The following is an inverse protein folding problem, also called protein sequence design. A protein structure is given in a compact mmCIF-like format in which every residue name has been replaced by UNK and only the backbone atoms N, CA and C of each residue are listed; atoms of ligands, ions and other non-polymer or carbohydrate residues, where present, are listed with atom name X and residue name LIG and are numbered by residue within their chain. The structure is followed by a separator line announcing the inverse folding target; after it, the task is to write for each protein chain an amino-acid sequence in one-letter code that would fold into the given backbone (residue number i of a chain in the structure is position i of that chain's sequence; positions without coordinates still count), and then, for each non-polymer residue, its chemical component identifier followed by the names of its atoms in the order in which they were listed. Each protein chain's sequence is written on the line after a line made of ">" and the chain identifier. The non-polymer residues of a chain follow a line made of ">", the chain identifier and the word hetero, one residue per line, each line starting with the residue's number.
data_IF_854920043663
#
_entry.id   IF_854920043663
#
_cell.length_a   1.000
_cell.length_b   1.000
_cell.length_c   1.000
_cell.angle_alpha   90.00
_cell.angle_beta   90.00
_cell.angle_gamma   90.00
#
_symmetry.space_group_name_H-M   'P 1'
#
loop_
_entity.id
_entity.type
_entity.pdbx_description
1 polymer ?
#
# COMPACT_ATOMS: atom_id res chain seq x y z
N UNK A 1 69.91 8.57 -14.97
CA UNK A 1 68.56 8.13 -14.97
C UNK A 1 68.02 7.20 -14.58
N UNK A 2 67.14 7.38 -13.08
CA UNK A 2 66.18 6.31 -12.49
C UNK A 2 64.83 6.83 -12.70
N UNK A 3 64.54 5.97 -13.46
CA UNK A 3 62.84 5.50 -13.95
C UNK A 3 62.70 5.33 -12.64
N UNK A 4 61.18 5.67 -12.59
CA UNK A 4 60.11 5.52 -10.97
C UNK A 4 59.33 4.20 -11.72
N UNK A 5 59.77 3.13 -10.44
CA UNK A 5 58.88 1.61 -11.00
C UNK A 5 57.83 2.08 -10.00
N UNK A 6 56.50 2.78 -10.74
CA UNK A 6 55.19 2.79 -10.21
C UNK A 6 54.74 1.03 -9.66
N UNK A 7 54.47 0.72 -8.69
CA UNK A 7 54.39 -0.31 -8.31
C UNK A 7 52.83 -0.82 -8.95
N UNK A 8 53.03 -1.92 -9.58
CA UNK A 8 51.36 -2.46 -10.00
C UNK A 8 50.96 -2.94 -9.05
N UNK A 9 50.91 -3.12 -7.72
CA UNK A 9 50.23 -3.54 -6.65
C UNK A 9 49.29 -2.04 -6.20
N UNK A 10 49.91 -0.33 -6.21
CA UNK A 10 49.04 0.30 -6.46
C UNK A 10 47.86 0.76 -7.50
N UNK A 11 47.96 0.72 -8.49
CA UNK A 11 47.03 0.31 -9.14
C UNK A 11 45.77 -0.28 -9.43
N UNK A 12 46.57 -2.14 -8.70
CA UNK A 12 45.41 -2.87 -8.81
C UNK A 12 44.90 -2.68 -7.25
N UNK A 13 44.97 -1.87 -6.51
CA UNK A 13 44.28 -1.62 -5.50
C UNK A 13 43.18 -0.15 -6.34
N UNK A 14 43.82 0.94 -6.81
CA UNK A 14 42.60 1.78 -7.35
C UNK A 14 41.85 1.02 -8.53
N UNK A 15 42.30 0.10 -9.12
CA UNK A 15 41.24 -0.34 -10.30
C UNK A 15 40.25 -0.82 -8.86
N UNK A 16 40.57 -1.79 -7.96
CA UNK A 16 39.70 -2.59 -6.93
C UNK A 16 38.88 -1.28 -6.48
N UNK A 17 39.04 -0.59 -6.17
CA UNK A 17 38.48 0.99 -5.23
C UNK A 17 37.11 1.17 -6.32
N UNK A 18 37.64 1.35 -7.48
CA UNK A 18 36.45 2.24 -8.45
C UNK A 18 35.73 1.08 -8.57
N UNK A 19 36.13 -0.25 -8.67
CA UNK A 19 35.06 -1.23 -9.26
C UNK A 19 33.63 -1.48 -7.82
N UNK A 20 34.16 -1.52 -6.57
CA UNK A 20 33.18 -1.44 -5.82
C UNK A 20 32.36 -0.30 -5.76
N UNK A 21 32.89 0.96 -6.11
CA UNK A 21 31.75 1.88 -6.19
C UNK A 21 30.68 1.92 -7.05
N UNK A 22 30.81 0.97 -8.10
CA UNK A 22 30.04 0.89 -9.23
C UNK A 22 28.98 -0.17 -8.80
N UNK A 23 28.96 -0.87 -7.80
CA UNK A 23 27.60 -2.13 -7.39
C UNK A 23 26.86 -1.28 -6.97
N UNK A 24 26.86 -0.16 -6.13
CA UNK A 24 25.64 0.70 -5.55
C UNK A 24 24.65 0.57 -6.74
N UNK A 25 23.75 0.14 -7.53
CA UNK A 25 23.04 0.69 -8.41
C UNK A 25 21.96 1.83 -7.73
N UNK A 26 22.12 2.77 -8.97
CA UNK A 26 21.53 4.14 -8.60
C UNK A 26 19.42 3.79 -8.15
N UNK A 27 19.05 5.21 -8.05
CA UNK A 27 17.64 5.12 -7.86
C UNK A 27 17.26 4.45 -9.16
N UNK A 28 17.68 4.58 -10.10
CA UNK A 28 17.35 3.99 -11.42
C UNK A 28 16.82 2.57 -11.61
N UNK A 29 17.55 1.64 -10.65
CA UNK A 29 17.56 0.04 -10.98
C UNK A 29 16.41 0.05 -9.96
N UNK A 30 16.08 0.75 -8.90
CA UNK A 30 14.72 0.56 -7.90
C UNK A 30 14.07 1.44 -8.96
N UNK A 31 14.05 2.71 -9.46
CA UNK A 31 12.79 2.89 -10.31
C UNK A 31 12.36 1.64 -11.08
N UNK A 32 12.69 1.58 -12.13
CA UNK A 32 12.95 0.18 -13.60
C UNK A 32 11.90 -0.96 -12.55
N UNK A 33 12.74 -1.69 -11.58
CA UNK A 33 12.21 -2.72 -11.08
C UNK A 33 10.51 -2.39 -10.42
N UNK A 34 10.40 -0.97 -9.77
CA UNK A 34 9.22 -0.51 -8.92
C UNK A 34 7.88 -0.84 -10.88
N UNK A 35 8.51 0.07 -11.43
CA UNK A 35 7.79 0.15 -12.97
C UNK A 35 7.66 -1.44 -13.13
N UNK A 36 8.24 -2.48 -13.21
CA UNK A 36 8.31 -3.46 -13.36
C UNK A 36 7.11 -4.46 -12.49
N UNK A 37 7.25 -4.20 -11.47
CA UNK A 37 6.35 -4.84 -10.64
C UNK A 37 4.71 -4.33 -10.75
N UNK A 38 4.93 -2.72 -10.55
CA UNK A 38 3.72 -1.93 -10.69
C UNK A 38 2.76 -2.71 -12.02
N UNK A 39 3.52 -2.99 -13.46
CA UNK A 39 2.86 -3.76 -14.49
C UNK A 39 2.41 -5.05 -14.28
N UNK A 40 2.62 -5.83 -13.56
CA UNK A 40 2.55 -7.18 -12.87
C UNK A 40 1.57 -6.85 -12.23
N UNK A 41 0.93 -5.86 -11.00
CA UNK A 41 0.17 -5.28 -10.58
C UNK A 41 0.52 -6.25 -8.87
N UNK A 42 2.04 -6.12 -8.58
CA UNK A 42 2.97 -6.24 -7.43
C UNK A 42 2.52 -4.89 -6.45
N UNK A 43 1.69 -4.55 -6.04
CA UNK A 43 1.50 -2.97 -6.03
C UNK A 43 2.61 -2.84 -4.46
N UNK A 44 2.66 -4.09 -3.23
CA UNK A 44 2.85 -3.61 -2.60
C UNK A 44 4.95 -3.81 -2.95
N UNK A 45 5.47 -4.35 -3.61
CA UNK A 45 6.43 -4.82 -3.71
C UNK A 45 7.09 -3.30 -4.83
N UNK A 46 5.93 -2.40 -5.73
CA UNK A 46 6.34 -1.56 -6.40
C UNK A 46 6.44 -0.72 -5.66
N UNK A 47 5.81 -0.15 -4.88
CA UNK A 47 5.57 1.14 -3.34
C UNK A 47 6.73 0.51 -2.27
N UNK A 48 7.69 -0.53 -2.66
CA UNK A 48 8.64 -0.38 -1.72
C UNK A 48 9.82 -0.60 -2.56
N UNK A 49 9.89 -0.38 -3.59
CA UNK A 49 10.93 -0.22 -4.28
C UNK A 49 11.31 1.15 -5.11
N UNK A 50 10.16 1.50 -5.23
CA UNK A 50 10.06 3.62 -4.97
C UNK A 50 10.52 4.20 -4.23
N UNK A 51 9.70 3.80 -2.73
CA UNK A 51 10.22 4.34 -1.33
C UNK A 51 12.21 3.89 -1.54
N UNK A 52 12.64 2.86 -1.99
CA UNK A 52 14.11 2.73 -1.99
C UNK A 52 14.67 3.82 -2.99
N UNK A 53 14.19 4.14 -4.18
CA UNK A 53 14.62 5.05 -5.28
C UNK A 53 14.59 6.71 -4.48
N UNK A 54 13.02 7.01 -3.98
CA UNK A 54 13.28 8.29 -3.45
C UNK A 54 14.10 8.66 -2.23
N UNK A 55 14.11 7.42 -1.35
CA UNK A 55 15.33 7.55 -0.60
C UNK A 55 16.65 7.73 -0.93
N UNK A 56 17.17 7.34 -1.71
CA UNK A 56 18.33 7.25 -2.66
C UNK A 56 18.81 8.38 -3.56
N UNK A 57 17.69 8.87 -3.74
CA UNK A 57 17.43 10.52 -4.75
C UNK A 57 17.98 11.66 -3.95
N UNK A 58 19.20 12.38 -4.12
CA UNK A 58 19.53 13.48 -3.87
C UNK A 58 18.20 14.62 -3.85
N UNK A 59 17.99 15.36 -2.45
CA UNK A 59 17.24 16.48 -2.43
C UNK A 59 16.98 17.76 -3.69
N UNK A 60 18.17 17.84 -3.63
CA UNK A 60 18.32 18.81 -5.07
C UNK A 60 17.57 18.36 -6.25
N UNK A 61 17.60 16.68 -6.91
CA UNK A 61 16.70 16.32 -7.57
C UNK A 61 15.36 16.88 -7.95
N UNK A 62 14.96 17.87 -7.43
CA UNK A 62 13.67 18.18 -6.95
C UNK A 62 12.29 17.72 -7.71
N UNK A 63 12.36 17.73 -9.08
CA UNK A 63 11.93 17.20 -10.71
C UNK A 63 11.38 15.74 -10.24
N UNK A 64 12.51 14.89 -10.37
CA UNK A 64 13.12 13.10 -10.34
C UNK A 64 12.05 12.71 -9.04
N UNK A 65 12.77 13.40 -7.58
CA UNK A 65 12.00 13.16 -6.44
C UNK A 65 10.23 13.28 -6.61
N UNK A 66 9.75 14.48 -6.95
CA UNK A 66 8.66 14.65 -7.77
C UNK A 66 7.61 13.47 -8.35
N UNK A 67 8.89 13.06 -9.59
CA UNK A 67 8.16 11.87 -10.09
C UNK A 67 8.16 10.27 -9.49
N UNK A 68 8.94 10.03 -8.52
CA UNK A 68 9.24 8.87 -7.73
C UNK A 68 7.96 8.92 -6.62
N UNK A 69 8.15 9.98 -6.06
CA UNK A 69 6.49 10.51 -5.43
C UNK A 69 5.55 10.12 -5.85
N UNK A 70 5.35 10.39 -6.82
CA UNK A 70 3.86 10.41 -7.41
C UNK A 70 3.75 8.64 -7.81
N UNK A 71 4.68 8.19 -8.50
CA UNK A 71 4.85 6.66 -8.57
C UNK A 71 4.64 5.91 -6.99
N UNK A 72 5.43 6.35 -6.36
CA UNK A 72 5.01 5.94 -5.25
C UNK A 72 4.27 5.90 -4.63
N UNK A 73 3.16 7.26 -4.02
CA UNK A 73 1.48 7.59 -4.22
C UNK A 73 0.73 6.46 -4.84
N UNK A 74 0.92 6.13 -6.33
CA UNK A 74 0.09 5.46 -6.66
C UNK A 74 0.38 4.07 -6.57
N UNK A 75 1.25 3.49 -6.29
CA UNK A 75 1.81 2.00 -5.61
C UNK A 75 1.08 2.03 -4.11
N UNK A 76 1.03 2.88 -3.17
CA UNK A 76 0.51 2.65 -1.94
C UNK A 76 -1.13 2.88 -2.12
N UNK A 77 -1.44 3.67 -3.17
CA UNK A 77 -2.95 3.57 -2.91
C UNK A 77 -3.55 2.60 -3.92
N UNK A 78 -3.14 1.75 -4.70
CA UNK A 78 -3.64 0.71 -4.86
C UNK A 78 -3.25 -0.90 -4.19
N UNK A 79 -2.19 -0.54 -3.36
CA UNK A 79 -2.16 -1.56 -1.98
C UNK A 79 -2.54 -1.23 -1.05
N UNK A 80 -3.60 0.02 -1.46
CA UNK A 80 -4.94 0.12 0.05
C UNK A 80 -3.97 0.82 1.49
N UNK A 81 -2.77 1.43 1.14
CA UNK A 81 -1.70 2.15 2.19
C UNK A 81 -2.41 3.34 2.16
N UNK A 82 -3.62 3.97 2.51
CA UNK A 82 -3.84 5.20 2.39
C UNK A 82 -3.26 6.42 2.88
N UNK A 83 -2.37 6.13 3.84
CA UNK A 83 -1.46 6.92 5.25
C UNK A 83 -0.25 7.15 4.19
N UNK A 84 -0.03 6.34 3.74
CA UNK A 84 1.59 6.69 3.04
C UNK A 84 1.18 6.95 1.80
N UNK A 85 -0.15 6.66 0.96
CA UNK A 85 -0.19 7.54 -0.49
C UNK A 85 -0.52 8.84 -0.38
N UNK A 86 -0.94 9.33 0.92
CA UNK A 86 -1.06 10.20 1.12
C UNK A 86 0.03 11.30 1.54
N UNK A 87 1.08 10.77 2.10
CA UNK A 87 2.24 10.81 2.44
C UNK A 87 3.04 11.45 1.09
N UNK A 88 2.95 10.28 0.34
CA UNK A 88 3.70 10.52 -1.15
C UNK A 88 2.84 11.72 -2.17
N UNK A 89 1.80 11.63 -2.01
CA UNK A 89 1.20 12.81 -2.79
C UNK A 89 1.57 14.24 -2.32
N UNK A 90 1.29 14.21 -1.19
CA UNK A 90 1.78 15.88 -0.13
C UNK A 90 3.82 16.12 -1.27
N UNK A 91 4.27 14.68 -1.03
CA UNK A 91 5.69 15.44 -1.17
C UNK A 91 6.10 15.41 -2.90
N UNK A 92 5.01 14.34 -3.65
CA UNK A 92 4.87 14.83 -5.38
C UNK A 92 4.74 16.60 -5.06
N UNK A 93 3.36 17.04 -4.44
CA UNK A 93 3.09 18.41 -4.55
C UNK A 93 4.33 19.40 -4.41
N UNK A 94 4.88 18.88 -3.06
CA UNK A 94 5.80 19.66 -2.42
C UNK A 94 6.87 19.97 -3.03
N UNK A 95 7.48 18.48 -4.26
CA UNK A 95 8.60 18.82 -5.32
C UNK A 95 8.21 19.68 -6.30
N UNK A 96 7.09 20.30 -6.66
CA UNK A 96 6.29 20.88 -7.72
C UNK A 96 5.64 20.09 -8.47
N UNK A 97 5.17 18.83 -8.59
CA UNK A 97 4.92 17.65 -9.59
C UNK A 97 3.45 18.21 -9.58
N UNK A 98 2.96 19.10 -10.40
CA UNK A 98 1.54 19.75 -10.60
C UNK A 98 1.13 18.80 -11.81
N UNK A 99 1.16 17.74 -11.67
CA UNK A 99 0.13 16.90 -12.68
C UNK A 99 -0.95 16.63 -12.10
N UNK A 100 -1.83 17.04 -12.85
CA UNK A 100 -3.23 17.40 -12.18
C UNK A 100 -3.88 16.73 -11.65
N UNK A 101 -3.57 15.11 -11.66
CA UNK A 101 -4.49 13.75 -11.09
C UNK A 101 -3.72 14.05 -9.63
N UNK A 102 -2.27 14.60 -9.12
CA UNK A 102 -1.89 14.36 -7.71
C UNK A 102 -2.83 15.41 -6.91
N UNK A 103 -3.12 16.09 -7.16
CA UNK A 103 -4.15 16.74 -6.03
C UNK A 103 -5.03 16.55 -6.14
N UNK A 104 -6.05 15.60 -6.88
CA UNK A 104 -7.39 14.97 -6.85
C UNK A 104 -7.10 13.79 -6.02
N UNK A 105 -6.08 12.76 -6.16
CA UNK A 105 -5.70 11.95 -5.46
C UNK A 105 -5.18 12.04 -4.13
N UNK A 106 -4.57 12.95 -3.91
CA UNK A 106 -4.51 13.47 -2.51
C UNK A 106 -5.27 13.56 -1.60
N UNK A 107 -6.38 14.63 -2.18
CA UNK A 107 -7.93 14.94 -1.75
C UNK A 107 -9.06 13.35 -1.34
N UNK A 108 -9.04 12.89 -2.38
CA UNK A 108 -9.01 11.31 -2.19
C UNK A 108 -8.52 10.54 -0.57
N UNK A 109 -7.07 10.35 -1.06
CA UNK A 109 -6.32 9.76 0.69
C UNK A 109 -6.71 10.99 1.72
N UNK A 110 -6.77 12.03 1.96
CA UNK A 110 -7.23 12.98 3.04
C UNK A 110 -8.55 12.80 3.28
N UNK A 111 -9.90 12.35 2.63
CA UNK A 111 -10.94 12.57 2.89
C UNK A 111 -11.21 10.80 3.79
N UNK A 112 -10.26 9.51 2.78
CA UNK A 112 -10.29 8.58 3.48
C UNK A 112 -9.70 8.72 5.06
N UNK A 113 -8.87 9.97 5.14
CA UNK A 113 -8.47 9.81 6.62
C UNK A 113 -9.18 10.54 7.66
N UNK A 114 -10.26 11.37 6.85
CA UNK A 114 -11.26 11.86 7.61
C UNK A 114 -10.39 13.81 7.86
N UNK A 115 -9.42 13.95 7.25
CA UNK A 115 -8.69 15.20 7.31
C UNK A 115 -9.65 15.72 6.29
N UNK A 116 -10.71 15.91 6.63
CA UNK A 116 -12.03 16.94 5.53
C UNK A 116 -11.39 18.19 5.07
N UNK A 117 -10.54 18.81 6.11
CA UNK A 117 -10.16 20.20 5.60
C UNK A 117 -8.96 20.18 4.98
N UNK A 118 -8.07 18.99 4.72
CA UNK A 118 -6.98 18.98 4.05
C UNK A 118 -7.22 18.54 2.73
N UNK A 119 -8.23 17.61 2.51
CA UNK A 119 -8.86 17.09 1.43
C UNK A 119 -9.86 18.15 0.77
N UNK A 120 -10.51 19.32 1.06
CA UNK A 120 -11.25 20.53 0.89
C UNK A 120 -10.36 21.22 0.08
N UNK A 121 -9.12 21.90 0.87
CA UNK A 121 -7.89 22.55 0.23
C UNK A 121 -7.70 21.80 -1.21
N UNK A 122 -7.36 20.31 -1.13
CA UNK A 122 -6.73 19.29 -2.19
C UNK A 122 -7.70 19.72 -3.65
N UNK A 123 -9.03 19.10 -3.11
CA UNK A 123 -9.70 18.86 -4.44
C UNK A 123 -10.39 20.63 -5.05
N UNK A 124 -10.10 21.82 -4.08
CA UNK A 124 -9.89 23.14 -4.55
C UNK A 124 -9.30 22.93 -5.50
N UNK A 125 -7.57 22.85 -5.30
CA UNK A 125 -6.70 23.18 -5.72
C UNK A 125 -6.86 22.47 -6.97
N UNK A 126 -7.14 21.62 -7.49
CA UNK A 126 -7.39 20.77 -8.53
C UNK A 126 -8.72 21.36 -9.37
N UNK A 127 -9.50 22.19 -8.61
CA UNK A 127 -11.06 22.63 -9.70
C UNK A 127 -10.53 23.51 -9.97
N UNK A 128 -9.52 24.57 -9.59
CA UNK A 128 -8.92 25.58 -10.39
C UNK A 128 -8.60 25.42 -11.87
N UNK A 129 -8.28 23.83 -11.52
CA UNK A 129 -7.97 23.86 -13.17
C UNK A 129 -8.74 23.12 -14.07
N UNK A 130 -9.78 22.36 -13.75
CA UNK A 130 -10.44 21.39 -13.92
C UNK A 130 -12.23 21.60 -13.06
N UNK A 131 -12.88 22.82 -13.67
CA UNK A 131 -13.76 23.30 -12.57
C UNK A 131 -15.01 22.07 -13.10
N UNK A 132 -14.99 21.45 -14.01
CA UNK A 132 -15.90 20.44 -14.16
C UNK A 132 -16.05 18.80 -13.66
N UNK A 133 -14.77 18.71 -12.87
CA UNK A 133 -14.67 17.20 -12.95
C UNK A 133 -15.26 16.75 -11.71
N UNK A 134 -16.28 15.36 -11.71
CA UNK A 134 -17.34 15.10 -11.05
C UNK A 134 -16.52 14.87 -9.71
N UNK A 135 -15.53 14.09 -10.22
CA UNK A 135 -14.76 13.38 -8.80
C UNK A 135 -14.51 14.23 -7.97
N UNK A 136 -13.99 15.54 -8.02
CA UNK A 136 -13.32 16.57 -6.92
C UNK A 136 -14.82 16.78 -6.82
N UNK A 137 -16.02 17.53 -7.21
CA UNK A 137 -17.03 18.08 -7.02
C UNK A 137 -17.51 16.74 -5.71
N UNK A 138 -18.08 15.94 -6.12
CA UNK A 138 -18.39 14.51 -4.95
C UNK A 138 -17.54 14.77 -3.98
N UNK A 139 -16.09 14.99 -4.10
CA UNK A 139 -15.04 14.74 -3.10
C UNK A 139 -14.92 15.83 -1.82
N UNK A 140 -15.19 17.39 -2.72
CA UNK A 140 -15.71 18.79 -2.07
C UNK A 140 -17.01 18.37 -1.34
N UNK A 141 -18.00 18.07 -1.66
CA UNK A 141 -19.71 17.65 -1.48
C UNK A 141 -19.26 16.78 -0.06
N UNK A 142 -18.67 15.61 -0.13
CA UNK A 142 -18.04 14.32 0.62
C UNK A 142 -17.68 15.11 1.87
N UNK A 143 -16.41 16.25 1.81
CA UNK A 143 -15.39 16.89 2.59
C UNK A 143 -16.89 17.81 3.47
N UNK A 144 -18.12 17.94 3.58
CA UNK A 144 -19.01 18.91 3.98
C UNK A 144 -20.28 17.77 4.76
N UNK A 145 -20.23 17.09 3.91
CA UNK A 145 -21.13 16.13 4.51
C UNK A 145 -20.92 14.89 5.17
N UNK A 146 -19.74 14.87 5.83
CA UNK A 146 -19.24 13.95 6.25
C UNK A 146 -19.20 13.73 7.81
N UNK A 147 -18.57 14.62 8.35
CA UNK A 147 -18.91 14.99 9.85
C UNK A 147 -20.26 15.33 10.15
N UNK A 148 -21.12 15.83 9.16
CA UNK A 148 -22.49 15.84 9.74
C UNK A 148 -23.07 14.25 10.13
N UNK A 149 -22.74 13.80 8.86
CA UNK A 149 -23.33 12.00 8.79
C UNK A 149 -22.68 11.46 10.05
N UNK A 150 -21.47 11.67 10.35
CA UNK A 150 -20.78 11.25 11.38
C UNK A 150 -21.73 11.58 12.73
N UNK A 151 -21.87 12.63 13.07
CA UNK A 151 -23.11 13.17 14.38
C UNK A 151 -24.08 12.95 14.44
N UNK A 152 -24.71 12.28 13.55
CA UNK A 152 -26.14 12.17 13.02
C UNK A 152 -26.02 10.41 13.58
N UNK A 153 -24.57 9.63 13.48
CA UNK A 153 -24.78 8.34 14.08
C UNK A 153 -25.63 7.12 12.84
N UNK A 154 -25.33 6.13 13.44
CA UNK A 154 -25.94 5.15 12.93
C UNK A 154 -27.19 4.26 13.61
N UNK A 155 -28.31 3.35 13.16
CA UNK A 155 -29.25 2.88 13.42
C UNK A 155 -28.80 1.63 13.67
N UNK A 156 -26.88 1.39 13.59
CA UNK A 156 -27.04 -0.10 13.67
C UNK A 156 -25.57 0.43 14.78
N UNK A 157 -24.86 -0.89 15.50
CA UNK A 157 -24.02 -0.77 16.23
C UNK A 157 -23.54 -1.96 15.81
N UNK A 158 -22.33 -1.30 15.44
CA UNK A 158 -21.09 -2.57 14.48
C UNK A 158 -19.88 -2.82 15.73
N UNK A 159 -19.91 -3.55 16.34
CA UNK A 159 -18.68 -4.33 16.77
C UNK A 159 -17.83 -5.47 16.44
N UNK A 160 -16.75 -5.09 16.99
CA UNK A 160 -15.55 -6.14 16.41
C UNK A 160 -16.07 -7.39 16.89
N UNK A 161 -15.70 -8.28 16.59
CA UNK A 161 -15.75 -9.78 17.29
C UNK A 161 -14.26 -10.51 17.49
N UNK A 162 -13.59 -10.11 18.64
CA UNK A 162 -11.95 -10.17 18.48
C UNK A 162 -11.73 -12.33 17.94
N UNK A 163 -12.64 -12.84 18.11
CA UNK A 163 -12.03 -14.26 17.62
C UNK A 163 -11.56 -14.27 16.51
N UNK A 164 -12.36 -13.53 15.47
CA UNK A 164 -12.77 -13.42 14.21
C UNK A 164 -11.78 -12.18 13.40
N UNK A 165 -12.02 -11.12 14.18
CA UNK A 165 -10.84 -9.87 13.78
C UNK A 165 -9.86 -9.91 14.73
N UNK A 166 -8.65 -10.09 13.39
CA UNK A 166 -7.06 -10.13 13.72
C UNK A 166 -6.54 -9.40 13.47
N UNK A 167 -5.48 -9.00 13.46
CA UNK A 167 -4.67 -7.91 13.51
C UNK A 167 -4.10 -7.60 11.83
N UNK A 168 -4.59 -9.10 11.24
CA UNK A 168 -4.01 -8.85 9.97
C UNK A 168 -5.93 -9.28 9.17
N UNK A 169 -5.36 -9.04 7.18
CA UNK A 169 -7.00 -9.43 7.12
C UNK A 169 -8.01 -10.35 7.24
N UNK A 170 -9.29 -10.42 7.63
CA UNK A 170 -10.33 -11.40 7.64
C UNK A 170 -11.41 -10.73 6.89
N UNK A 171 -11.72 -11.58 5.71
CA UNK A 171 -12.95 -10.85 4.65
C UNK A 171 -13.59 -12.30 4.24
N UNK A 172 -14.17 -11.82 3.19
CA UNK A 172 -15.33 -13.08 2.78
C UNK A 172 -15.80 -13.80 3.43
N UNK A 173 -17.04 -13.64 5.24
CA UNK A 173 -17.69 -14.42 5.44
C UNK A 173 -19.02 -14.76 4.82
N UNK A 174 -19.03 -16.43 5.28
CA UNK A 174 -20.22 -16.90 4.50
C UNK A 174 -20.48 -17.89 5.84
N UNK A 175 -22.08 -17.56 5.81
CA UNK A 175 -22.59 -18.36 6.89
C UNK A 175 -22.84 -19.82 6.31
N UNK A 176 -23.06 -21.32 6.98
CA UNK A 176 -23.55 -22.34 6.41
C UNK A 176 -24.82 -22.64 7.00
N UNK A 177 -25.98 -23.31 6.06
CA UNK A 177 -26.60 -23.68 6.70
C UNK A 177 -28.07 -22.70 7.40
N UNK A 178 -29.29 -23.37 7.23
CA UNK A 178 -30.01 -22.38 7.30
C UNK A 178 -30.05 -21.90 8.54
N UNK A 179 -29.42 -22.56 9.98
CA UNK A 179 -29.45 -22.05 11.31
C UNK A 179 -28.28 -21.16 11.60
N UNK A 180 -27.43 -20.95 10.65
CA UNK A 180 -26.41 -20.14 10.51
C UNK A 180 -25.21 -20.14 11.83
N UNK A 181 -24.96 -21.35 12.39
CA UNK A 181 -24.23 -21.96 13.33
C UNK A 181 -22.68 -22.43 13.04
N UNK A 182 -22.74 -22.08 11.84
CA UNK A 182 -21.13 -22.32 11.31
C UNK A 182 -20.78 -21.00 10.24
N UNK A 183 -19.53 -20.37 10.20
CA UNK A 183 -19.20 -19.51 9.10
C UNK A 183 -17.77 -19.79 8.57
N UNK A 184 -17.73 -19.58 7.79
CA UNK A 184 -16.13 -19.41 6.82
C UNK A 184 -16.09 -17.79 6.14
N UNK A 185 -14.82 -17.87 6.31
CA UNK A 185 -13.90 -16.88 6.03
C UNK A 185 -12.57 -16.85 5.78
N UNK A 186 -12.32 -16.31 4.57
CA UNK A 186 -10.55 -16.40 4.00
C UNK A 186 -9.86 -14.73 5.06
N UNK A 187 -9.19 -15.70 5.68
CA UNK A 187 -8.14 -14.87 6.35
C UNK A 187 -6.37 -14.80 6.35
N UNK A 188 -5.43 -14.12 6.36
CA UNK A 188 -4.46 -13.75 6.08
C UNK A 188 -3.48 -13.90 7.47
N UNK A 189 -4.20 -14.19 8.76
CA UNK A 189 -3.38 -14.38 10.35
C UNK A 189 -1.98 -15.56 10.24
N UNK A 190 -1.12 -15.24 10.92
CA UNK A 190 -0.13 -16.44 10.97
C UNK A 190 -0.21 -17.66 10.96
N UNK A 191 -1.23 -18.48 10.77
CA UNK A 191 -1.36 -20.20 11.26
C UNK A 191 -1.92 -20.45 9.67
N UNK A 192 -2.01 -19.50 8.72
CA UNK A 192 -2.16 -19.60 7.32
C UNK A 192 -0.96 -20.85 6.29
N UNK A 193 -1.52 -21.20 5.95
CA UNK A 193 -0.64 -22.25 5.25
C UNK A 193 0.72 -21.68 4.15
N UNK A 194 1.60 -21.81 3.99
CA UNK A 194 2.93 -21.75 3.30
C UNK A 194 3.62 -20.36 4.02
N UNK A 195 4.57 -19.56 3.11
CA UNK A 195 5.31 -18.57 4.09
C UNK A 195 5.84 -17.52 2.91
N UNK A 196 5.05 -17.69 1.89
CA UNK A 196 5.34 -16.54 0.64
C UNK A 196 4.33 -15.42 1.07
N UNK A 197 4.76 -14.10 0.59
CA UNK A 197 4.49 -12.95 0.84
C UNK A 197 4.10 -12.53 -0.46
N UNK A 198 2.52 -11.99 -0.30
CA UNK A 198 2.52 -11.59 -2.03
C UNK A 198 2.63 -10.17 -2.00
N UNK A 199 3.47 -10.31 -3.67
CA UNK A 199 4.39 -8.99 -3.81
C UNK A 199 2.77 -8.29 -4.31
N UNK A 200 1.44 -8.12 -3.95
CA UNK A 200 0.27 -7.14 -4.04
C UNK A 200 0.01 -6.74 -3.18
N UNK A 201 0.06 -7.55 -1.83
CA UNK A 201 -0.96 -7.00 -0.73
C UNK A 201 0.72 -6.81 0.79
N UNK A 202 1.82 -7.41 0.68
CA UNK A 202 2.85 -7.62 1.56
C UNK A 202 2.12 -8.43 2.45
N UNK A 203 1.26 -9.26 2.43
CA UNK A 203 0.78 -10.03 3.17
C UNK A 203 1.37 -11.67 3.10
N UNK A 204 1.24 -12.48 3.88
CA UNK A 204 0.75 -14.63 3.81
C UNK A 204 -0.26 -14.17 2.39
N UNK A 205 -0.13 -15.29 1.90
CA UNK A 205 -1.66 -15.76 0.92
C UNK A 205 -2.70 -15.86 1.89
N UNK A 206 -3.68 -16.28 1.92
CA UNK A 206 -5.04 -16.20 2.27
C UNK A 206 -5.46 -17.76 1.96
N UNK A 207 -6.11 -17.97 3.69
CA UNK A 207 -6.44 -19.19 3.63
C UNK A 207 -8.20 -19.37 4.09
N UNK A 208 -8.42 -20.69 3.70
CA UNK A 208 -9.97 -20.51 4.54
C UNK A 208 -9.82 -21.25 5.69
N UNK A 209 -10.71 -20.68 6.80
CA UNK A 209 -11.05 -20.48 8.23
C UNK A 209 -12.28 -21.01 8.22
N UNK A 210 -12.28 -21.90 9.14
CA UNK A 210 -14.14 -22.26 9.88
C UNK A 210 -14.02 -21.96 10.65
N UNK A 211 -15.80 -21.86 11.72
CA UNK A 211 -15.98 -22.08 13.08
C UNK A 211 -17.22 -22.33 13.78
N UNK A 212 -17.64 -22.55 14.53
CA UNK A 212 -19.10 -23.36 14.48
C UNK A 212 -19.65 -23.01 15.97
N UNK A 213 -20.72 -22.62 16.49
CA UNK A 213 -21.33 -22.33 17.99
C UNK A 213 -21.21 -23.70 18.48
N UNK A 214 -20.74 -23.67 19.52
CA UNK A 214 -20.50 -24.84 20.62
C UNK A 214 -22.86 -24.99 21.38
N UNK A 215 -22.06 -25.75 22.39
CA UNK A 215 -23.86 -25.93 22.67
C UNK A 215 -24.35 -24.87 23.39
N UNK A 216 -23.26 -24.12 23.87
CA UNK A 216 -23.82 -22.73 24.52
C UNK A 216 -24.14 -21.99 23.83
N UNK A 217 -24.04 -21.70 22.31
CA UNK A 217 -23.82 -20.68 21.82
C UNK A 217 -22.69 -19.84 21.61
N UNK A 218 -21.47 -20.40 21.79
CA UNK A 218 -20.46 -19.09 21.63
C UNK A 218 -19.88 -19.73 20.48
N UNK A 219 -18.73 -18.84 19.89
CA UNK A 219 -18.19 -19.27 18.87
C UNK A 219 -17.17 -19.83 19.48
N UNK A 220 -16.32 -21.20 18.93
CA UNK A 220 -15.49 -22.06 18.61
C UNK A 220 -14.30 -21.13 18.17
N UNK A 221 -13.09 -21.73 18.69
CA UNK A 221 -11.76 -20.94 17.74
C UNK A 221 -11.74 -21.18 16.51
N UNK A 222 -11.59 -20.16 15.67
CA UNK A 222 -11.02 -20.39 13.88
C UNK A 222 -10.09 -21.78 14.07
N UNK A 223 -10.74 -22.63 13.10
CA UNK A 223 -9.84 -23.82 12.62
C UNK A 223 -9.40 -23.62 11.19
N UNK A 224 -8.08 -23.83 10.25
CA UNK A 224 -8.60 -24.00 9.06
C UNK A 224 -8.97 -25.24 8.46
N UNK A 225 -9.95 -25.06 7.11
CA UNK A 225 -10.54 -25.96 6.29
C UNK A 225 -9.52 -26.67 5.73
N UNK A 226 -9.65 -28.22 6.70
CA UNK A 226 -8.63 -29.19 5.67
C UNK A 226 -8.57 -29.75 4.56
N UNK A 227 -7.47 -29.82 3.77
CA UNK A 227 -7.93 -29.99 2.16
C UNK A 227 -8.09 -28.99 1.30
N UNK A 228 -8.20 -28.31 1.57
CA UNK A 228 -8.92 -26.92 0.12
C UNK A 228 -7.63 -25.47 0.62
N UNK A 229 -7.04 -25.67 1.61
CA UNK A 229 -6.00 -24.64 1.62
C UNK A 229 -4.91 -25.53 0.95
N UNK A 230 -3.88 -24.07 0.21
CA UNK A 230 -2.87 -24.48 -0.36
C UNK A 230 -1.39 -23.63 -0.04
N UNK A 231 -0.63 -23.42 -0.88
CA UNK A 231 1.06 -22.17 -0.99
C UNK A 231 0.07 -20.74 -1.14
N UNK A 232 -0.86 -21.04 -2.17
CA UNK A 232 -1.58 -19.72 -2.79
C UNK A 232 -2.92 -19.32 -2.23
N UNK A 233 -2.95 -17.93 -2.54
CA UNK A 233 -4.41 -17.39 -1.86
C UNK A 233 -5.58 -18.18 -2.34
N UNK A 234 -6.49 -18.77 -1.17
CA UNK A 234 -7.63 -18.80 -1.01
C UNK A 234 -8.89 -18.23 -0.96
N UNK A 235 -9.40 -17.70 -1.95
CA UNK A 235 -10.70 -16.80 -1.77
C UNK A 235 -12.27 -18.02 -1.35
N UNK A 236 -12.86 -17.27 -0.11
CA UNK A 236 -14.39 -17.68 0.15
C UNK A 236 -14.96 -17.61 -1.19
N UNK A 237 -15.63 -18.74 -1.54
CA UNK A 237 -16.32 -18.18 -2.95
C UNK A 237 -18.14 -17.69 -2.29
#
# INVERSE_FOLDING_TARGET
>A
MSRPIFSISKLLILFCTLSVLSACGGPEKSIKRGDAALALGEYCEAAGQYRRAYMRTPNKEREKRGTIALKMGEAFRRYGNVARAAGAYRNAVRYGYTDTITCLRLGEMLLMQNDYKGAEKAFSDYLEKFPGDSTALLGLLSCRIAPEMKQRGSAYTVKAMPLFNGTRSDYAPAFMGQEAKQIYFTTTRQQVTGDEISGITGMKNGDIFFSSLDEKGKWKAPEQVKGVNTDFDEGAC
#
